data_IF_435733758933
#
_entry.id   IF_435733758933
#
_cell.length_a   1.000
_cell.length_b   1.000
_cell.length_c   1.000
_cell.angle_alpha   90.00
_cell.angle_beta   90.00
_cell.angle_gamma   90.00
#
_symmetry.space_group_name_H-M   'P 1'
#
loop_
_entity.id
_entity.type
_entity.pdbx_description
1 polymer ?
#
# COMPACT_ATOMS: atom_id res chain seq x y z
N UNK A 1 21.07 -0.19 4.35
CA UNK A 1 22.24 1.07 4.42
C UNK A 1 23.37 0.52 5.74
N UNK A 2 23.13 0.74 7.15
CA UNK A 2 24.35 0.41 7.89
C UNK A 2 25.01 -0.73 8.22
N UNK A 3 24.21 -1.97 7.88
CA UNK A 3 24.56 -3.36 7.38
C UNK A 3 25.88 -3.45 6.40
N UNK A 4 25.38 -2.50 5.58
CA UNK A 4 26.20 -2.69 4.17
C UNK A 4 27.25 -1.59 4.22
N UNK A 5 27.78 -1.09 5.48
CA UNK A 5 29.07 0.36 5.28
C UNK A 5 28.11 1.68 4.94
N UNK A 6 26.92 1.72 4.66
CA UNK A 6 26.37 2.70 4.50
C UNK A 6 25.88 3.83 5.51
N UNK A 7 26.79 4.12 6.82
CA UNK A 7 26.51 5.24 7.92
C UNK A 7 26.17 6.54 7.35
N UNK A 8 26.69 7.24 6.52
CA UNK A 8 26.51 8.87 5.99
C UNK A 8 25.56 9.20 5.57
N UNK A 9 24.61 7.89 5.06
CA UNK A 9 23.48 8.24 4.05
C UNK A 9 22.12 9.00 5.15
N UNK A 10 21.94 10.11 4.65
CA UNK A 10 20.37 10.75 5.04
C UNK A 10 19.33 10.40 4.75
N UNK A 11 19.00 9.62 5.47
CA UNK A 11 17.01 8.68 4.94
C UNK A 11 16.36 9.94 5.32
N UNK A 12 15.30 9.80 4.29
CA UNK A 12 14.06 10.63 4.44
C UNK A 12 12.72 10.00 3.54
N UNK A 13 11.65 10.04 4.51
CA UNK A 13 10.28 9.19 3.97
C UNK A 13 9.26 10.44 3.00
N UNK A 14 9.06 9.85 1.94
CA UNK A 14 7.62 9.97 1.04
C UNK A 14 6.62 9.66 0.99
N UNK A 15 5.36 9.80 2.08
CA UNK A 15 3.77 9.34 1.51
C UNK A 15 3.26 10.14 -0.04
N UNK A 16 2.77 9.22 -0.35
CA UNK A 16 2.17 9.38 -1.74
C UNK A 16 0.27 8.80 -1.29
N UNK A 17 -0.03 10.18 -1.24
CA UNK A 17 -1.64 9.87 -1.24
C UNK A 17 -2.10 8.94 -1.96
N UNK A 18 -3.53 8.36 -1.81
CA UNK A 18 -3.74 7.51 -2.84
C UNK A 18 -3.69 7.19 -4.15
N UNK A 19 -3.06 6.19 -4.78
CA UNK A 19 -2.53 6.02 -5.80
C UNK A 19 -3.31 5.09 -6.64
N UNK A 20 -4.62 4.72 -6.26
CA UNK A 20 -5.24 4.15 -7.05
C UNK A 20 -6.63 4.90 -7.32
N UNK A 21 -7.66 4.48 -8.42
CA UNK A 21 -9.03 5.31 -8.98
C UNK A 21 -9.25 6.21 -7.65
N UNK A 22 -9.65 7.28 -8.06
CA UNK A 22 -10.39 8.27 -7.70
C UNK A 22 -11.67 8.64 -7.56
N UNK A 23 -12.72 8.84 -6.80
CA UNK A 23 -13.91 9.62 -7.34
C UNK A 23 -13.85 10.34 -7.91
N UNK A 24 -14.92 10.18 -8.79
CA UNK A 24 -15.00 11.34 -10.08
C UNK A 24 -15.79 13.18 -9.32
N UNK A 25 -16.12 12.75 -8.75
CA UNK A 25 -17.29 14.33 -7.59
C UNK A 25 -15.83 14.47 -7.04
N UNK A 26 -15.32 16.09 -7.12
CA UNK A 26 -14.17 16.78 -6.36
C UNK A 26 -14.83 16.70 -4.73
N UNK A 27 -15.78 16.69 -4.29
CA UNK A 27 -16.06 16.61 -3.19
C UNK A 27 -15.37 15.71 -2.44
N UNK A 28 -15.36 14.27 -3.03
CA UNK A 28 -15.04 13.34 -2.33
C UNK A 28 -13.27 13.07 -2.71
N UNK A 29 -13.50 13.47 -3.85
CA UNK A 29 -11.67 13.47 -4.00
C UNK A 29 -11.03 13.86 -3.03
N UNK A 30 -11.42 15.48 -2.47
CA UNK A 30 -10.90 16.40 -1.68
C UNK A 30 -10.88 15.53 -0.27
N UNK A 31 -12.24 14.16 0.18
CA UNK A 31 -11.79 13.72 1.12
C UNK A 31 -10.76 12.61 1.22
N UNK A 32 -10.02 12.33 -0.31
CA UNK A 32 -9.11 11.33 -0.30
C UNK A 32 -8.00 11.78 -0.05
N UNK A 33 -7.99 13.24 -0.60
CA UNK A 33 -6.53 14.22 -0.42
C UNK A 33 -6.90 14.16 0.89
N UNK A 34 -7.41 14.48 1.62
CA UNK A 34 -7.41 14.87 3.04
C UNK A 34 -7.35 14.10 3.87
N UNK A 35 -7.55 12.85 3.80
CA UNK A 35 -7.77 11.50 4.48
C UNK A 35 -5.96 10.95 4.33
N UNK A 36 -5.14 11.26 2.77
CA UNK A 36 -4.35 10.73 2.75
C UNK A 36 -3.05 11.98 3.76
N UNK A 37 -3.60 13.09 3.52
CA UNK A 37 -2.62 14.52 4.40
C UNK A 37 -2.37 13.80 5.72
N UNK A 38 -3.80 12.99 6.44
CA UNK A 38 -3.57 12.86 7.89
C UNK A 38 -2.85 12.48 7.78
N UNK A 39 -3.16 10.81 7.61
CA UNK A 39 -1.76 10.15 7.22
C UNK A 39 -0.21 10.45 7.08
N UNK A 40 -0.31 11.30 5.98
CA UNK A 40 1.06 11.34 6.04
C UNK A 40 1.63 12.76 7.36
N UNK A 41 0.57 13.57 7.82
CA UNK A 41 1.08 14.56 9.05
C UNK A 41 1.44 13.05 10.06
N UNK A 42 0.14 12.47 10.51
CA UNK A 42 0.60 11.34 11.70
C UNK A 42 1.72 10.47 11.76
N UNK A 43 2.35 10.06 10.22
CA UNK A 43 3.29 9.73 10.57
C UNK A 43 4.72 9.57 10.32
N UNK A 44 4.06 11.17 10.18
CA UNK A 44 5.93 12.20 10.53
C UNK A 44 6.37 11.97 8.99
N UNK A 45 5.27 11.85 7.86
CA UNK A 45 6.56 11.95 6.34
C UNK A 45 7.41 13.16 6.29
N UNK A 46 8.60 12.58 5.84
CA UNK A 46 9.44 14.01 5.26
C UNK A 46 8.40 14.87 4.07
N UNK A 47 7.95 14.08 3.21
CA UNK A 47 6.99 14.64 2.28
C UNK A 47 5.98 14.10 1.54
N UNK A 48 5.06 14.78 1.26
CA UNK A 48 3.94 14.60 0.51
C UNK A 48 3.73 14.37 -0.68
N UNK A 49 3.64 13.84 -1.53
CA UNK A 49 2.81 13.91 -2.73
C UNK A 49 1.40 14.46 -2.86
N UNK A 50 0.88 15.13 -3.22
CA UNK A 50 -0.05 16.12 -3.52
C UNK A 50 -0.69 15.22 -4.85
N UNK A 51 -2.49 14.82 -4.59
CA UNK A 51 -3.48 14.37 -5.67
C UNK A 51 -4.23 15.64 -5.76
N UNK A 52 -4.90 15.96 -7.12
CA UNK A 52 -6.22 17.01 -7.70
C UNK A 52 -7.32 16.16 -7.22
N UNK A 53 -8.13 17.48 -6.90
CA UNK A 53 -9.95 16.47 -7.46
C UNK A 53 -9.70 16.47 -8.86
N UNK A 54 -8.80 16.26 -9.67
CA UNK A 54 -9.16 16.11 -11.25
C UNK A 54 -8.88 14.70 -11.71
N UNK A 55 -8.15 14.08 -10.24
CA UNK A 55 -7.07 12.80 -10.39
C UNK A 55 -7.57 11.80 -11.50
N UNK A 56 -9.29 11.65 -11.45
CA UNK A 56 -10.33 10.69 -12.17
C UNK A 56 -10.86 11.13 -13.34
N UNK A 57 -10.60 12.32 -13.93
CA UNK A 57 -10.27 12.75 -15.06
C UNK A 57 -9.09 13.12 -15.88
N UNK A 58 -7.96 13.46 -15.46
CA UNK A 58 -6.82 13.72 -16.10
C UNK A 58 -5.82 14.31 -15.87
N UNK A 59 -5.03 15.14 -16.58
CA UNK A 59 -3.78 15.95 -15.76
C UNK A 59 -4.98 17.37 -15.32
N UNK A 60 -3.81 17.59 -14.55
CA UNK A 60 -4.90 18.80 -13.30
C UNK A 60 -4.92 20.23 -14.28
N UNK A 61 -5.75 20.94 -13.87
CA UNK A 61 -4.81 22.36 -14.14
C UNK A 61 -4.61 23.15 -13.42
N UNK A 62 -4.00 23.91 -13.40
CA UNK A 62 -2.93 24.90 -12.06
C UNK A 62 -3.87 25.26 -11.48
N UNK A 63 -4.99 25.58 -11.01
CA UNK A 63 -5.95 25.65 -10.37
C UNK A 63 -6.26 24.61 -9.61
N UNK A 64 -6.90 23.27 -10.29
CA UNK A 64 -6.72 22.10 -9.51
C UNK A 64 -6.02 21.40 -8.54
N UNK A 65 -4.73 22.40 -9.28
CA UNK A 65 -3.13 21.14 -8.90
C UNK A 65 -3.24 22.05 -7.33
N UNK A 66 -3.25 23.66 -7.21
CA UNK A 66 -3.34 24.42 -6.41
C UNK A 66 -4.13 24.36 -5.00
N UNK A 67 -5.29 24.33 -5.30
CA UNK A 67 -6.47 23.46 -4.30
C UNK A 67 -5.79 22.40 -3.46
N UNK A 68 -5.72 21.38 -4.58
CA UNK A 68 -5.22 19.95 -4.14
C UNK A 68 -3.70 20.40 -3.21
N UNK A 69 -3.02 21.27 -3.24
CA UNK A 69 -1.78 21.52 -2.21
C UNK A 69 -2.43 22.11 -1.13
N UNK A 70 -3.82 23.75 -1.34
CA UNK A 70 -3.99 24.03 -0.14
C UNK A 70 -5.06 23.21 0.97
N UNK A 71 -5.26 22.71 -0.29
CA UNK A 71 -5.97 21.62 1.18
C UNK A 71 -5.16 20.25 2.05
N UNK A 72 -4.04 20.22 1.26
CA UNK A 72 -3.06 19.28 1.59
C UNK A 72 -2.38 19.69 2.87
N UNK A 73 -1.69 21.27 2.37
CA UNK A 73 -0.82 21.97 3.75
C UNK A 73 -1.79 22.41 4.51
N UNK A 74 -3.65 22.92 4.95
CA UNK A 74 -4.42 23.27 5.41
C UNK A 74 -4.55 21.70 6.73
N UNK A 75 -4.43 20.15 6.00
CA UNK A 75 -4.83 19.64 6.90
C UNK A 75 -3.46 18.90 7.82
N UNK A 76 -2.18 18.85 7.50
CA UNK A 76 -1.03 19.17 7.83
C UNK A 76 -0.66 19.78 8.64
N UNK A 77 -0.92 21.13 8.51
CA UNK A 77 -1.51 22.41 9.73
C UNK A 77 -1.90 22.19 11.14
N UNK A 78 -3.19 21.78 10.53
CA UNK A 78 -4.23 20.90 11.44
C UNK A 78 -4.10 20.10 12.48
N UNK A 79 -2.78 18.99 12.09
CA UNK A 79 -2.09 17.86 12.70
C UNK A 79 -0.49 17.95 13.03
N UNK A 80 -0.42 19.44 13.10
CA UNK A 80 0.82 19.83 13.17
C UNK A 80 1.49 19.49 14.74
N UNK A 81 0.56 20.04 15.50
CA UNK A 81 1.04 19.51 16.89
C UNK A 81 0.07 17.92 17.41
N UNK A 82 -0.11 16.92 16.78
CA UNK A 82 -0.41 15.82 16.95
C UNK A 82 0.22 14.58 16.53
N UNK A 83 0.28 13.25 17.39
CA UNK A 83 1.02 12.28 17.18
C UNK A 83 0.17 11.19 17.40
N UNK A 84 0.34 10.04 17.01
CA UNK A 84 -0.16 8.69 17.15
C UNK A 84 0.23 7.91 18.04
N UNK A 85 -0.25 7.41 19.31
CA UNK A 85 0.34 6.62 19.86
C UNK A 85 0.11 5.08 19.40
N UNK A 86 1.48 4.52 18.71
CA UNK A 86 1.65 3.65 17.59
C UNK A 86 1.79 2.29 18.50
N UNK A 87 1.82 2.30 20.10
CA UNK A 87 1.47 1.01 20.97
C UNK A 87 0.40 -0.10 20.27
N UNK A 88 -0.69 0.05 19.76
CA UNK A 88 -1.43 -0.68 18.99
C UNK A 88 -1.31 -1.08 17.30
N UNK A 89 0.17 -0.46 17.25
CA UNK A 89 0.52 -0.32 15.35
C UNK A 89 1.81 -1.45 15.96
N UNK A 90 2.19 -1.56 16.95
CA UNK A 90 3.06 -2.42 17.23
C UNK A 90 3.18 -4.36 16.10
N UNK A 91 1.87 -4.91 16.36
CA UNK A 91 1.96 -6.38 15.72
C UNK A 91 2.22 -6.14 14.35
N UNK A 92 1.34 -4.87 13.34
CA UNK A 92 1.12 -4.55 12.36
C UNK A 92 2.78 -4.46 11.40
N UNK A 93 3.71 -3.33 12.80
CA UNK A 93 4.91 -3.74 12.68
C UNK A 93 5.95 -4.58 12.10
N UNK A 94 6.11 -5.44 13.19
CA UNK A 94 6.33 -6.82 13.26
C UNK A 94 6.29 -7.90 12.07
N UNK A 95 5.04 -7.23 11.37
CA UNK A 95 4.64 -8.72 10.58
C UNK A 95 5.10 -8.04 9.21
N UNK A 96 5.00 -6.70 8.90
CA UNK A 96 5.73 -5.99 8.06
C UNK A 96 7.44 -6.09 7.75
N UNK A 97 7.64 -6.02 8.64
CA UNK A 97 9.27 -6.27 9.05
C UNK A 97 9.32 -7.67 8.77
N UNK A 98 8.97 -8.73 9.44
CA UNK A 98 9.18 -10.25 8.85
C UNK A 98 9.56 -10.02 7.22
N UNK A 99 7.48 -9.95 6.65
CA UNK A 99 7.47 -9.90 5.08
C UNK A 99 8.40 -9.20 4.53
N UNK A 100 9.41 -8.32 4.73
CA UNK A 100 10.41 -7.48 4.07
C UNK A 100 11.92 -8.45 4.18
N UNK A 101 11.69 -8.77 5.33
CA UNK A 101 13.11 -9.42 5.50
C UNK A 101 13.15 -10.99 4.71
N UNK A 102 11.63 -12.10 4.76
CA UNK A 102 11.83 -12.98 3.91
C UNK A 102 12.02 -12.49 2.54
N UNK A 103 11.45 -11.91 1.63
CA UNK A 103 11.87 -10.89 0.35
C UNK A 103 13.21 -10.61 0.43
N UNK A 104 13.90 -9.52 0.77
CA UNK A 104 14.85 -9.39 1.15
C UNK A 104 15.93 -10.48 0.84
N UNK A 105 15.86 -11.32 2.04
CA UNK A 105 16.84 -12.63 2.05
C UNK A 105 16.84 -13.22 1.29
N UNK A 106 16.08 -13.80 0.84
CA UNK A 106 15.78 -14.12 -0.82
C UNK A 106 16.35 -13.69 -1.75
N UNK A 107 16.24 -12.49 -1.89
CA UNK A 107 17.10 -11.87 -3.11
C UNK A 107 18.27 -11.83 -3.02
N UNK A 108 18.72 -12.12 -1.40
CA UNK A 108 20.66 -11.97 -1.57
C UNK A 108 21.29 -13.12 -1.66
N UNK A 109 20.16 -14.42 -1.29
CA UNK A 109 20.49 -15.44 -1.12
C UNK A 109 20.54 -15.97 -2.85
N UNK A 110 19.79 -15.68 -3.76
CA UNK A 110 19.46 -15.82 -5.15
C UNK A 110 20.14 -14.82 -6.05
N UNK A 111 21.17 -13.94 -5.63
CA UNK A 111 22.24 -13.37 -5.90
C UNK A 111 23.56 -13.83 -5.33
N UNK A 112 23.65 -14.60 -4.71
CA UNK A 112 25.08 -14.98 -3.47
C UNK A 112 25.44 -14.04 -3.09
N UNK A 113 24.52 -12.89 -2.37
CA UNK A 113 25.07 -11.55 -2.05
C UNK A 113 25.02 -10.01 -2.84
N UNK A 114 24.83 -10.52 -3.98
CA UNK A 114 24.92 -9.28 -5.02
C UNK A 114 23.43 -8.98 -5.27
N UNK A 115 22.82 -7.96 -4.25
CA UNK A 115 21.66 -7.02 -4.33
C UNK A 115 21.21 -7.01 -6.19
N UNK A 116 21.84 -6.30 -7.04
CA UNK A 116 21.24 -6.52 -7.57
C UNK A 116 21.16 -7.49 -8.90
N UNK A 117 22.00 -8.47 -8.72
CA UNK A 117 21.50 -9.78 -9.51
C UNK A 117 20.14 -10.65 -8.75
N UNK A 118 20.64 -10.55 -7.67
CA UNK A 118 19.80 -11.34 -6.92
C UNK A 118 17.83 -10.29 -6.98
N UNK A 119 17.57 -9.02 -7.38
CA UNK A 119 16.47 -8.86 -8.00
C UNK A 119 16.53 -9.22 -9.13
N UNK A 120 17.22 -8.99 -10.03
CA UNK A 120 16.78 -10.10 -11.40
C UNK A 120 16.38 -10.96 -10.99
N UNK A 121 16.94 -12.07 -10.49
CA UNK A 121 16.44 -13.73 -10.10
C UNK A 121 15.28 -13.40 -9.52
N UNK A 122 15.07 -12.79 -8.73
CA UNK A 122 14.04 -11.97 -7.68
C UNK A 122 12.43 -11.93 -8.25
N UNK A 123 12.82 -11.31 -9.52
CA UNK A 123 11.67 -10.61 -10.43
C UNK A 123 10.77 -11.88 -11.03
N UNK A 124 12.28 -12.76 -12.14
CA UNK A 124 12.00 -13.68 -12.78
C UNK A 124 11.42 -15.02 -12.11
N UNK A 125 11.49 -15.48 -10.62
CA UNK A 125 11.19 -16.69 -9.74
C UNK A 125 9.38 -16.05 -9.42
N UNK A 126 9.54 -14.98 -9.93
CA UNK A 126 7.98 -14.30 -8.86
C UNK A 126 8.43 -14.32 -7.38
N UNK A 127 9.49 -14.01 -6.31
CA UNK A 127 10.13 -13.93 -5.15
C UNK A 127 9.65 -12.66 -5.00
N UNK A 128 10.17 -11.55 -5.96
CA UNK A 128 9.61 -9.99 -6.09
C UNK A 128 8.70 -10.30 -6.87
N UNK A 129 7.27 -9.82 -6.71
CA UNK A 129 5.97 -9.78 -7.76
C UNK A 129 5.19 -8.54 -7.69
N UNK A 130 4.64 -8.00 -8.30
CA UNK A 130 4.47 -6.54 -8.36
C UNK A 130 2.82 -6.34 -8.79
N UNK A 131 1.80 -6.31 -8.07
CA UNK A 131 0.39 -6.51 -8.68
C UNK A 131 -0.01 -5.78 -9.74
N UNK A 132 -0.51 -6.15 -10.70
CA UNK A 132 -1.03 -5.56 -11.95
C UNK A 132 0.31 -4.96 -12.82
N UNK A 133 1.28 -5.37 -12.44
CA UNK A 133 2.31 -4.82 -13.56
C UNK A 133 2.84 -4.88 -14.86
N UNK A 134 2.65 -3.60 -15.71
CA UNK A 134 2.75 -4.48 -17.30
C UNK A 134 3.81 -4.81 -17.62
N UNK A 135 4.99 -4.96 -16.74
CA UNK A 135 6.32 -5.42 -16.96
C UNK A 135 6.14 -7.42 -17.27
N UNK A 136 6.25 -7.33 -18.52
CA UNK A 136 6.75 -9.44 -19.09
C UNK A 136 7.61 -9.77 -18.06
N UNK A 137 8.71 -9.24 -17.80
CA UNK A 137 9.16 -10.25 -16.61
C UNK A 137 8.65 -10.30 -14.92
N UNK A 138 7.79 -9.67 -14.98
CA UNK A 138 6.91 -9.80 -13.66
C UNK A 138 6.51 -11.09 -13.77
N UNK A 139 5.74 -12.03 -12.09
CA UNK A 139 5.36 -12.95 -12.62
C UNK A 139 3.70 -13.13 -12.55
N UNK A 140 3.25 -11.85 -11.97
CA UNK A 140 2.02 -11.58 -11.95
C UNK A 140 0.99 -12.65 -11.01
N UNK A 141 1.46 -13.40 -10.26
CA UNK A 141 0.84 -14.51 -9.55
C UNK A 141 0.68 -14.30 -7.97
N UNK A 142 1.19 -13.01 -7.53
CA UNK A 142 0.57 -12.46 -6.22
C UNK A 142 -0.69 -11.34 -6.26
N UNK A 143 -1.71 -11.85 -5.77
CA UNK A 143 -2.73 -11.22 -5.69
C UNK A 143 -3.21 -10.27 -4.22
N UNK A 144 -3.21 -8.95 -3.96
CA UNK A 144 -3.53 -8.31 -2.79
C UNK A 144 -5.22 -8.60 -2.80
N UNK A 145 -5.96 -8.45 -1.38
CA UNK A 145 -6.85 -8.35 -1.31
C UNK A 145 -7.31 -7.20 -0.14
N UNK A 146 -8.33 -6.88 0.33
CA UNK A 146 -7.76 -6.04 1.68
C UNK A 146 -8.76 -6.85 2.97
N UNK A 147 -8.35 -6.64 4.18
CA UNK A 147 -9.16 -7.52 5.17
C UNK A 147 -10.62 -7.06 5.80
N UNK A 148 -10.84 -7.58 6.61
CA UNK A 148 -11.95 -7.10 7.19
C UNK A 148 -11.91 -5.73 7.94
N UNK A 149 -11.37 -5.24 7.95
CA UNK A 149 -10.80 -3.59 8.62
C UNK A 149 -10.16 -2.78 7.59
N UNK A 150 -9.85 -3.25 6.34
CA UNK A 150 -9.59 -2.79 4.96
C UNK A 150 -7.92 -2.58 4.99
N UNK A 151 -7.15 -3.25 5.61
CA UNK A 151 -5.72 -2.84 5.16
C UNK A 151 -5.39 -4.08 4.29
N UNK A 152 -4.36 -4.00 3.33
CA UNK A 152 -3.81 -4.87 2.09
C UNK A 152 -3.09 -6.22 3.40
N UNK A 153 -3.81 -7.34 2.20
CA UNK A 153 -3.44 -8.54 2.19
C UNK A 153 -2.91 -9.33 1.43
N UNK A 154 -2.07 -10.49 1.86
CA UNK A 154 -2.50 -11.41 0.38
C UNK A 154 -3.25 -12.26 0.21
N UNK A 155 -4.06 -12.03 -0.96
CA UNK A 155 -4.94 -12.94 -1.13
C UNK A 155 -4.32 -14.29 -1.89
N UNK A 156 -3.57 -14.02 -2.93
CA UNK A 156 -2.53 -15.04 -2.93
C UNK A 156 -1.27 -14.73 -3.25
N UNK A 157 -0.70 -15.58 -2.46
CA UNK A 157 0.81 -15.65 -2.24
C UNK A 157 1.61 -15.59 -3.38
N UNK A 158 1.17 -16.22 -4.09
CA UNK A 158 2.24 -16.64 -5.34
C UNK A 158 3.47 -17.41 -5.11
N UNK A 159 4.93 -16.81 -5.22
CA UNK A 159 5.94 -17.21 -4.99
C UNK A 159 6.64 -16.59 -3.78
N UNK A 160 6.09 -15.71 -3.04
CA UNK A 160 6.83 -14.89 -2.46
C UNK A 160 7.34 -15.44 -1.34
N UNK A 161 8.22 -15.72 -0.95
CA UNK A 161 8.17 -16.48 0.15
C UNK A 161 8.75 -16.52 1.75
N UNK A 162 7.43 -16.30 1.84
CA UNK A 162 7.38 -15.98 3.12
C UNK A 162 6.56 -17.46 3.91
N UNK A 163 7.03 -17.51 5.56
CA UNK A 163 6.80 -18.65 6.31
C UNK A 163 5.53 -18.95 6.18
N UNK A 164 5.26 -20.20 6.77
CA UNK A 164 4.00 -21.30 6.92
C UNK A 164 2.93 -19.71 7.85
N UNK A 165 3.57 -19.13 8.89
CA UNK A 165 3.08 -18.60 9.71
C UNK A 165 2.64 -16.94 9.19
N UNK A 166 3.15 -16.56 8.62
CA UNK A 166 3.10 -15.26 7.59
C UNK A 166 1.95 -15.51 6.58
N UNK A 167 2.12 -17.13 6.15
CA UNK A 167 0.99 -17.10 5.38
C UNK A 167 -0.06 -17.16 5.83
N UNK A 168 -0.79 -17.89 6.84
CA UNK A 168 -2.03 -18.44 7.53
C UNK A 168 -2.39 -17.21 8.17
N UNK A 169 -1.49 -15.88 8.51
CA UNK A 169 -1.93 -14.59 9.10
C UNK A 169 -2.36 -13.93 8.11
N UNK A 170 -2.12 -13.99 6.74
CA UNK A 170 -2.91 -13.10 5.58
C UNK A 170 -4.22 -13.95 5.47
N UNK A 171 -4.38 -15.34 5.37
CA UNK A 171 -5.73 -16.76 4.87
C UNK A 171 -6.75 -16.17 6.23
N UNK A 172 -5.84 -16.12 7.45
CA UNK A 172 -6.71 -15.52 8.57
C UNK A 172 -7.71 -14.57 8.44
N UNK A 173 -7.07 -12.99 8.31
CA UNK A 173 -7.73 -12.21 7.91
C UNK A 173 -8.03 -11.72 6.70
N UNK A 174 -8.03 -12.51 5.91
CA UNK A 174 -9.00 -12.78 4.65
C UNK A 174 -10.41 -13.18 4.80
N UNK A 175 -10.17 -14.63 5.83
CA UNK A 175 -11.18 -15.87 6.37
C UNK A 175 -12.02 -14.62 7.32
N UNK A 176 -11.91 -13.92 7.96
CA UNK A 176 -12.52 -12.62 9.16
C UNK A 176 -13.37 -11.82 7.93
N UNK A 177 -13.06 -11.06 6.75
CA UNK A 177 -13.86 -10.31 5.87
C UNK A 177 -14.57 -11.59 5.26
N UNK A 178 -14.67 -13.02 4.79
CA UNK A 178 -15.22 -13.80 3.89
C UNK A 178 -16.58 -13.77 4.77
N UNK A 179 -16.21 -14.13 5.93
CA UNK A 179 -17.14 -14.60 7.08
C UNK A 179 -18.13 -13.22 7.17
N UNK A 180 -17.04 -12.20 7.83
CA UNK A 180 -18.20 -10.87 7.92
C UNK A 180 -19.02 -10.40 6.54
N UNK A 181 -18.84 -11.04 5.26
CA UNK A 181 -19.76 -10.53 4.15
C UNK A 181 -20.68 -11.52 3.31
N UNK A 182 -20.46 -12.49 4.37
CA UNK A 182 -20.87 -13.84 4.53
C UNK A 182 -21.20 -14.00 2.60
N UNK A 183 -19.90 -14.40 2.10
CA UNK A 183 -19.36 -15.04 0.41
C UNK A 183 -17.69 -15.45 0.71
N UNK A 184 -17.75 -16.58 0.07
CA UNK A 184 -16.19 -17.15 -0.23
C UNK A 184 -15.15 -15.79 -0.46
N UNK A 185 -14.19 -16.01 -0.15
CA UNK A 185 -13.15 -15.46 -0.64
C UNK A 185 -12.58 -15.45 -1.53
N UNK A 186 -12.45 -14.95 -3.27
CA UNK A 186 -12.43 -15.17 -4.10
C UNK A 186 -12.00 -13.58 -4.58
N UNK A 187 -11.46 -14.00 -6.42
CA UNK A 187 -11.08 -12.89 -6.89
C UNK A 187 -11.65 -11.90 -7.12
N UNK A 188 -12.77 -12.02 -6.60
CA UNK A 188 -13.98 -10.87 -6.99
C UNK A 188 -13.51 -10.01 -5.99
N UNK A 189 -13.32 -10.69 -4.50
CA UNK A 189 -12.96 -9.01 -3.51
C UNK A 189 -11.77 -8.71 -4.09
N UNK A 190 -10.87 -9.32 -5.27
CA UNK A 190 -9.45 -7.96 -5.62
C UNK A 190 -10.16 -7.13 -6.68
N UNK A 191 -11.19 -7.70 -7.15
CA UNK A 191 -12.11 -6.71 -8.13
C UNK A 191 -12.56 -5.59 -7.76
N UNK A 192 -13.41 -5.89 -6.50
CA UNK A 192 -13.94 -5.37 -5.87
C UNK A 192 -13.59 -3.97 -4.99
N UNK A 193 -12.22 -4.62 -4.59
CA UNK A 193 -11.38 -3.23 -3.99
C UNK A 193 -10.95 -2.48 -4.38
N UNK A 194 -10.40 -2.79 -6.01
CA UNK A 194 -9.31 -2.54 -7.13
C UNK A 194 -10.44 -1.09 -7.10
N UNK A 195 -12.17 -0.81 -7.22
CA UNK A 195 -13.21 0.00 -7.80
C UNK A 195 -13.24 0.42 -5.91
N UNK A 196 -13.09 0.31 -5.28
CA UNK A 196 -13.46 0.73 -4.16
C UNK A 196 -13.90 2.79 -3.51
N UNK A 197 -12.84 2.52 -3.52
CA UNK A 197 -12.16 4.25 -3.16
C UNK A 197 -13.24 5.26 -4.09
N UNK A 198 -12.81 4.77 -5.59
CA UNK A 198 -13.86 5.55 -6.75
C UNK A 198 -15.29 5.41 -6.67
N UNK A 199 -15.69 4.37 -6.14
CA UNK A 199 -16.86 4.59 -5.48
C UNK A 199 -17.45 4.58 -4.12
N UNK A 200 -16.77 5.74 -3.74
CA UNK A 200 -16.41 6.19 -2.27
C UNK A 200 -16.04 5.49 -0.89
N UNK A 201 -15.41 4.33 -0.95
CA UNK A 201 -15.68 3.28 0.04
C UNK A 201 -14.05 3.19 0.13
N UNK A 202 -13.53 2.65 1.10
CA UNK A 202 -12.32 2.31 1.37
C UNK A 202 -12.45 0.85 1.29
N UNK A 203 -13.59 -0.28 1.40
CA UNK A 203 -13.53 -1.72 1.32
C UNK A 203 -14.41 -2.21 -0.02
N UNK A 204 -13.92 -3.00 -0.65
CA UNK A 204 -15.42 -3.57 -1.92
C UNK A 204 -16.14 -4.52 -1.05
N UNK A 205 -16.95 -3.99 -0.33
CA UNK A 205 -18.25 -4.51 -0.09
C UNK A 205 -19.39 -4.96 -1.01
N UNK A 206 -19.87 -6.26 -0.91
CA UNK A 206 -20.44 -6.37 -1.69
C UNK A 206 -22.16 -5.35 -1.69
N UNK A 207 -23.02 -4.74 -2.61
CA UNK A 207 -24.33 -4.29 -2.71
C UNK A 207 -25.12 -5.57 -1.98
N UNK A 208 -25.95 -4.74 -0.84
CA UNK A 208 -27.27 -5.32 -1.29
C UNK A 208 -27.87 -5.44 -2.88
#
# INVERSE_FOLDING_TARGET
LRKYGYGDVKVTTVLHQWMGGFPQAESQAYAVISWGSAVAALAHATKVIVKTPHEAVGVPTKEANADGMLCTRQMINMLGEQSLNTYSLKDEKVIIAAETRCVLDRCFELGKGDIAQGTIQAIRSGVLDIPFAPSRYNAGKMLPARDNEGAIRLFHVGNIPLTPELIDFHKEKIAERAKYENRQASFQMVIDDVYAISKGRLVGRPKD
#
